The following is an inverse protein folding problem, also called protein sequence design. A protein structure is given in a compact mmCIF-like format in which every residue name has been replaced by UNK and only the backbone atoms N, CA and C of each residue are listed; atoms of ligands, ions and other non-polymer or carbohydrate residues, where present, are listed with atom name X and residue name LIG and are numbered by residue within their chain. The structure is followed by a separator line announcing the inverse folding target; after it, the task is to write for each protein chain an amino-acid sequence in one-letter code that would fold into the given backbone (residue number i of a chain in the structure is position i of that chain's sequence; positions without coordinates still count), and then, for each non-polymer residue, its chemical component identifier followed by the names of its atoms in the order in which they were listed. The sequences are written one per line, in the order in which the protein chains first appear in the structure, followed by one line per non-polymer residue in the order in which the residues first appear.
data_IF_411797740174
#
_entry.id   IF_411797740174
#
_cell.length_a   1.000
_cell.length_b   1.000
_cell.length_c   1.000
_cell.angle_alpha   90.00
_cell.angle_beta   90.00
_cell.angle_gamma   90.00
#
_symmetry.space_group_name_H-M   'P 1'
#
loop_
_entity.id
_entity.type
_entity.pdbx_description
1 polymer ?
#
# COMPACT_ATOMS: atom_id res chain seq x y z
N UNK A 1 17.70 18.46 3.60
CA UNK A 1 16.55 17.18 3.47
C UNK A 1 15.62 18.42 2.93
N UNK A 2 15.22 18.08 1.77
CA UNK A 2 14.36 18.69 1.18
C UNK A 2 12.72 18.66 1.55
N UNK A 3 12.17 19.46 2.34
CA UNK A 3 10.44 19.49 2.97
C UNK A 3 9.74 19.42 2.02
N UNK A 4 8.76 18.45 2.17
CA UNK A 4 8.12 17.92 1.49
C UNK A 4 6.34 18.39 2.57
N UNK A 5 5.66 19.38 2.08
CA UNK A 5 4.37 19.65 2.27
C UNK A 5 3.40 18.34 2.59
N UNK A 6 2.38 17.81 3.09
CA UNK A 6 1.78 16.86 2.44
C UNK A 6 0.62 17.28 2.53
N UNK A 7 -0.34 17.85 1.03
CA UNK A 7 -1.20 18.71 1.37
C UNK A 7 -2.91 17.62 1.72
N UNK A 8 -3.52 18.64 1.98
CA UNK A 8 -4.89 17.61 2.96
C UNK A 8 -5.61 17.53 1.91
N UNK A 9 -6.37 16.56 1.66
CA UNK A 9 -7.11 15.83 0.43
C UNK A 9 -8.63 17.01 0.72
N UNK A 10 -8.78 17.21 -0.70
CA UNK A 10 -9.79 18.23 -0.28
C UNK A 10 -11.41 17.85 0.18
N UNK A 11 -11.58 16.44 0.48
CA UNK A 11 -12.70 15.55 0.43
C UNK A 11 -12.04 14.16 0.26
N UNK A 12 -13.09 13.42 0.89
CA UNK A 12 -13.20 11.21 0.98
C UNK A 12 -13.41 10.75 0.17
N UNK A 13 -13.18 11.12 -1.42
CA UNK A 13 -12.98 10.99 -2.55
C UNK A 13 -11.85 10.48 -2.91
N UNK A 14 -11.90 9.21 -3.46
CA UNK A 14 -10.69 8.45 -4.00
C UNK A 14 -9.83 9.38 -4.98
N UNK A 15 -10.56 10.23 -6.12
CA UNK A 15 -9.68 11.23 -6.67
C UNK A 15 -9.25 12.51 -5.95
N UNK A 16 -9.77 12.69 -4.89
CA UNK A 16 -9.58 13.88 -3.64
C UNK A 16 -8.03 12.89 -3.09
N UNK A 17 -7.94 11.99 -2.41
CA UNK A 17 -7.03 11.07 -2.11
C UNK A 17 -5.65 10.76 -2.81
N UNK A 18 -6.30 10.72 -4.15
CA UNK A 18 -5.04 10.46 -5.60
C UNK A 18 -4.36 11.85 -5.68
N UNK A 19 -4.98 12.91 -5.52
CA UNK A 19 -4.58 14.10 -5.70
C UNK A 19 -3.63 14.94 -5.04
N UNK A 20 -3.78 14.22 -3.53
CA UNK A 20 -2.86 14.54 -2.55
C UNK A 20 -1.75 13.55 -2.20
N UNK A 21 -1.72 12.46 -2.58
CA UNK A 21 -0.58 11.49 -2.89
C UNK A 21 0.23 11.91 -4.01
N UNK A 22 -0.70 12.17 -5.20
CA UNK A 22 -0.04 12.66 -6.61
C UNK A 22 1.33 14.08 -6.29
N UNK A 23 0.53 14.89 -5.93
CA UNK A 23 1.38 16.11 -5.13
C UNK A 23 2.19 15.81 -4.32
N UNK A 24 2.09 14.77 -3.48
CA UNK A 24 3.22 14.42 -2.23
C UNK A 24 4.62 14.04 -2.72
N UNK A 25 4.17 13.60 -4.32
CA UNK A 25 5.61 13.06 -5.00
C UNK A 25 5.73 13.20 -6.39
N UNK A 26 4.95 14.31 -6.94
CA UNK A 26 5.33 14.52 -8.09
C UNK A 26 6.99 15.36 -8.33
N UNK A 27 7.27 15.74 -7.39
CA UNK A 27 9.24 16.53 -7.47
C UNK A 27 10.00 15.57 -6.63
N UNK A 28 9.45 14.61 -6.35
CA UNK A 28 9.86 13.22 -5.82
C UNK A 28 10.97 12.98 -6.12
N UNK A 29 12.46 12.54 -6.16
CA UNK A 29 13.04 11.86 -6.96
C UNK A 29 13.20 10.55 -6.15
N UNK A 30 13.79 9.11 -6.99
CA UNK A 30 13.96 7.87 -6.17
C UNK A 30 14.90 7.88 -5.89
N UNK A 31 14.83 7.97 -4.09
CA UNK A 31 16.19 8.05 -3.30
C UNK A 31 16.66 9.55 -2.86
N UNK A 32 15.98 10.26 -2.86
CA UNK A 32 16.12 11.83 -2.31
C UNK A 32 15.86 11.62 -0.62
N UNK A 33 16.30 11.76 0.16
CA UNK A 33 16.61 11.81 1.53
C UNK A 33 15.40 13.10 1.64
N UNK A 34 13.89 12.91 1.93
CA UNK A 34 12.97 13.88 2.12
C UNK A 34 12.59 14.00 3.70
N UNK A 35 11.89 15.21 4.11
CA UNK A 35 11.29 15.53 5.36
C UNK A 35 9.93 16.05 4.99
N UNK A 36 8.83 14.96 5.00
CA UNK A 36 7.46 14.84 4.95
C UNK A 36 6.39 15.50 6.34
N UNK A 37 6.33 16.89 6.11
CA UNK A 37 5.33 17.34 7.13
C UNK A 37 3.66 17.14 6.79
N UNK A 38 3.16 16.95 8.00
CA UNK A 38 1.83 16.29 8.01
C UNK A 38 1.34 17.56 8.65
N UNK A 39 1.68 18.35 8.71
CA UNK A 39 1.08 19.78 9.94
C UNK A 39 -0.93 20.01 9.05
N UNK A 40 -0.61 20.13 7.55
CA UNK A 40 -1.85 20.42 7.01
C UNK A 40 -2.96 19.32 7.18
N UNK A 41 -2.22 18.38 7.65
CA UNK A 41 -3.18 17.05 8.09
C UNK A 41 -3.94 17.15 8.93
N UNK A 42 -5.54 17.01 9.26
CA UNK A 42 -6.43 16.96 10.16
C UNK A 42 -7.09 15.33 10.40
N UNK A 43 -6.67 14.43 8.99
CA UNK A 43 -6.95 13.35 8.88
C UNK A 43 -5.99 12.26 7.36
N UNK A 44 -5.76 10.97 7.97
CA UNK A 44 -5.27 10.70 7.03
C UNK A 44 -6.09 9.34 6.43
N UNK A 45 -5.69 8.83 5.15
CA UNK A 45 -6.51 7.79 4.49
C UNK A 45 -5.66 6.60 4.41
N UNK A 46 -5.74 5.41 4.04
CA UNK A 46 -4.92 4.30 3.83
C UNK A 46 -3.68 4.82 2.50
N UNK A 47 -4.11 5.06 1.45
CA UNK A 47 -3.90 5.54 0.40
C UNK A 47 -2.81 6.49 0.33
N UNK A 48 -3.16 7.86 1.09
CA UNK A 48 -2.02 8.88 1.23
C UNK A 48 -0.92 8.13 2.13
N UNK A 49 -1.11 7.66 3.56
CA UNK A 49 -0.29 7.43 4.60
C UNK A 49 0.72 5.99 4.31
N UNK A 50 0.17 5.46 4.02
CA UNK A 50 0.84 3.62 3.51
C UNK A 50 2.09 4.11 2.76
N UNK A 51 1.95 4.83 1.17
CA UNK A 51 2.59 5.28 0.37
C UNK A 51 4.09 6.14 1.35
N UNK A 52 3.17 6.68 2.12
CA UNK A 52 4.49 7.64 2.66
C UNK A 52 5.54 7.29 4.33
N UNK A 53 4.63 6.06 4.43
CA UNK A 53 5.17 5.61 5.37
C UNK A 53 6.30 4.37 4.71
N UNK A 54 5.91 3.49 3.59
CA UNK A 54 7.16 2.81 2.86
C UNK A 54 8.07 3.83 2.10
N UNK A 55 7.80 5.26 1.66
CA UNK A 55 9.11 5.65 1.25
C UNK A 55 9.64 6.07 1.93
N UNK A 56 9.55 6.76 3.22
CA UNK A 56 10.25 6.89 4.56
C UNK A 56 11.34 5.97 4.76
N UNK A 57 10.77 3.99 4.75
CA UNK A 57 11.26 3.30 5.53
C UNK A 57 12.35 3.03 4.73
N UNK A 58 12.05 2.89 3.09
CA UNK A 58 12.61 2.74 1.65
C UNK A 58 13.83 3.81 1.34
N UNK A 59 13.90 5.13 1.94
CA UNK A 59 15.13 5.96 1.56
C UNK A 59 15.54 6.31 2.83
N UNK A 60 15.12 5.91 3.99
CA UNK A 60 15.42 6.46 5.67
C UNK A 60 15.06 8.41 5.47
N UNK A 61 13.96 8.30 5.07
CA UNK A 61 13.88 9.80 5.00
C UNK A 61 13.22 10.25 6.13
N UNK A 62 12.61 11.33 6.48
CA UNK A 62 12.18 11.67 8.18
C UNK A 62 10.34 12.31 7.80
N UNK A 63 9.94 12.39 9.11
CA UNK A 63 8.57 13.39 8.95
C UNK A 63 8.32 14.14 10.43
N UNK A 64 7.92 15.20 10.31
CA UNK A 64 7.30 16.18 11.42
C UNK A 64 5.81 15.99 11.42
N UNK A 65 6.05 15.32 13.02
CA UNK A 65 4.61 14.91 13.61
C UNK A 65 4.28 15.43 14.66
N UNK A 66 5.11 16.23 14.90
CA UNK A 66 4.89 16.88 16.85
C UNK A 66 4.02 17.91 16.93
N UNK A 67 3.51 18.39 16.08
CA UNK A 67 2.71 19.44 15.30
C UNK A 67 1.09 19.47 14.87
N UNK A 68 0.76 17.99 14.76
CA UNK A 68 0.40 17.46 14.18
C UNK A 68 -1.35 17.23 14.68
N UNK A 69 -1.98 17.72 14.29
CA UNK A 69 -3.52 17.54 15.03
C UNK A 69 -3.94 15.63 15.27
N UNK A 70 -3.24 15.02 14.32
CA UNK A 70 -3.43 13.62 13.83
C UNK A 70 -2.16 12.80 14.58
N UNK A 71 -1.31 13.50 15.43
CA UNK A 71 -0.53 12.56 16.04
C UNK A 71 -0.67 11.54 16.89
N UNK A 72 -1.73 11.30 17.71
CA UNK A 72 -1.75 10.51 18.55
C UNK A 72 -2.44 9.26 17.92
N UNK A 73 -3.05 9.79 16.24
CA UNK A 73 -3.41 8.48 15.50
C UNK A 73 -2.50 7.81 14.89
N UNK A 74 -1.47 8.66 14.34
CA UNK A 74 -0.49 8.53 13.61
C UNK A 74 0.21 7.38 14.51
N UNK A 75 0.73 7.67 15.79
CA UNK A 75 1.17 6.46 16.54
C UNK A 75 0.32 5.22 16.93
N UNK A 76 -0.72 5.70 17.07
CA UNK A 76 -1.70 4.07 17.11
C UNK A 76 -1.29 3.01 16.02
N UNK A 77 -1.86 3.86 14.61
CA UNK A 77 -1.28 3.22 13.74
C UNK A 77 0.03 2.61 13.43
N UNK A 78 1.37 2.87 14.58
CA UNK A 78 2.43 2.99 14.00
C UNK A 78 3.11 3.08 12.84
N UNK A 79 2.59 4.82 12.29
CA UNK A 79 3.23 5.58 11.68
C UNK A 79 4.72 6.15 11.84
N UNK A 80 5.52 6.25 10.89
CA UNK A 80 6.03 5.72 9.71
C UNK A 80 6.81 4.35 10.01
N UNK A 81 7.35 3.22 11.20
CA UNK A 81 7.88 2.60 11.04
C UNK A 81 7.23 1.27 10.87
N UNK A 82 5.89 1.52 10.88
CA UNK A 82 4.85 0.00 10.99
C UNK A 82 4.96 -1.14 12.17
N UNK A 83 4.69 -2.18 12.11
CA UNK A 83 4.86 -3.15 12.98
C UNK A 83 5.59 -4.16 12.04
N UNK A 84 6.57 -5.05 12.65
CA UNK A 84 6.81 -6.28 11.65
C UNK A 84 7.43 -7.63 12.73
N UNK A 85 6.41 -7.43 14.35
CA UNK A 85 6.19 -8.43 14.59
C UNK A 85 5.17 -8.61 15.38
N UNK A 86 4.67 -9.49 15.72
CA UNK A 86 3.59 -10.68 16.14
C UNK A 86 3.57 -9.96 17.68
N UNK A 87 3.84 -9.44 18.42
CA UNK A 87 3.95 -9.01 19.44
C UNK A 87 3.22 -7.74 19.64
N UNK A 88 4.21 -6.68 19.02
CA UNK A 88 3.65 -5.37 18.55
C UNK A 88 2.43 -5.45 17.89
N UNK A 89 2.16 -6.20 16.81
CA UNK A 89 0.80 -6.09 16.10
C UNK A 89 -0.35 -6.50 17.17
N UNK A 90 -0.06 -7.66 18.54
CA UNK A 90 -1.27 -7.44 19.21
C UNK A 90 -1.28 -6.90 19.80
N UNK A 91 -0.20 -6.19 20.36
CA UNK A 91 -0.59 -5.04 21.35
C UNK A 91 -1.68 -3.41 20.88
N UNK A 92 -0.99 -3.25 19.81
CA UNK A 92 -1.31 -2.38 18.96
C UNK A 92 -3.46 -2.66 18.26
N UNK A 93 -3.20 -3.67 17.81
CA UNK A 93 -4.76 -3.83 17.46
C UNK A 93 -5.76 -4.41 18.33
N UNK A 94 -5.51 -4.92 19.87
CA UNK A 94 -6.10 -5.20 21.18
C UNK A 94 -6.82 -3.70 21.52
N UNK A 95 -5.93 -2.62 21.23
CA UNK A 95 -6.61 -1.54 21.45
C UNK A 95 -7.66 -0.74 20.91
N UNK A 96 -7.79 -0.79 19.76
CA UNK A 96 -8.08 -0.11 18.61
C UNK A 96 -8.67 -1.07 17.63
N UNK A 97 -10.29 -1.10 17.73
CA UNK A 97 -11.53 -1.72 16.39
C UNK A 97 -11.41 -0.95 15.19
N UNK A 98 -10.97 0.12 14.94
CA UNK A 98 -10.93 0.85 13.81
C UNK A 98 -10.19 0.96 12.83
N UNK A 99 -8.64 0.01 12.74
CA UNK A 99 -7.82 -0.16 12.13
C UNK A 99 -7.37 -1.41 12.34
N UNK A 100 -5.96 -1.57 11.41
CA UNK A 100 -5.59 -2.32 11.04
C UNK A 100 -4.13 -1.82 11.11
N UNK A 101 -2.74 -2.08 11.90
CA UNK A 101 -1.59 -1.02 12.48
C UNK A 101 -0.84 -1.22 10.68
N UNK A 102 -0.07 -0.24 10.70
CA UNK A 102 0.67 -0.76 9.56
C UNK A 102 1.38 -1.67 10.01
N UNK A 103 1.89 -2.74 8.73
CA UNK A 103 2.23 -3.96 8.96
C UNK A 103 3.20 -4.11 7.94
N UNK A 104 4.42 -4.23 8.49
CA UNK A 104 5.81 -4.53 7.44
C UNK A 104 5.98 -5.39 6.92
N UNK A 105 6.20 -5.96 5.88
CA UNK A 105 5.97 -7.86 5.87
C UNK A 105 7.67 -7.90 5.46
N UNK A 106 8.23 -8.68 5.40
CA UNK A 106 10.22 -8.79 5.04
C UNK A 106 10.28 -10.07 5.19
N UNK A 107 10.41 -10.53 3.92
CA UNK A 107 10.99 -11.92 3.03
C UNK A 107 11.55 -12.56 3.76
N UNK A 108 12.75 -12.29 4.52
CA UNK A 108 14.00 -13.01 5.12
C UNK A 108 13.03 -13.47 6.60
N UNK A 109 11.89 -12.50 7.22
CA UNK A 109 11.44 -13.14 8.36
C UNK A 109 10.70 -14.39 8.26
N UNK A 110 10.32 -14.80 7.02
CA UNK A 110 10.11 -16.16 6.72
C UNK A 110 8.44 -16.51 7.57
N UNK A 111 8.73 -17.52 8.28
CA UNK A 111 7.44 -17.97 8.80
C UNK A 111 6.98 -16.91 10.20
N UNK A 112 7.61 -16.03 10.37
CA UNK A 112 6.62 -14.85 11.02
C UNK A 112 6.48 -13.89 10.91
N UNK A 113 6.60 -13.47 8.83
CA UNK A 113 6.12 -12.86 8.29
C UNK A 113 4.62 -13.23 7.76
N UNK A 114 4.74 -14.43 7.70
CA UNK A 114 3.31 -15.51 7.12
C UNK A 114 2.50 -15.50 8.58
N UNK A 115 2.77 -15.87 9.70
CA UNK A 115 1.52 -15.27 11.18
C UNK A 115 1.62 -13.95 10.96
N UNK A 116 2.65 -12.98 10.45
CA UNK A 116 1.90 -11.52 10.82
C UNK A 116 0.92 -11.11 9.08
N UNK A 117 0.83 -11.60 8.39
CA UNK A 117 0.06 -12.02 7.73
C UNK A 117 -1.15 -12.40 7.54
N UNK A 118 -1.46 -13.44 8.41
CA UNK A 118 -2.70 -14.49 8.86
C UNK A 118 -3.37 -13.35 9.64
N UNK A 119 -2.44 -12.89 10.91
CA UNK A 119 -3.04 -12.09 11.74
C UNK A 119 -4.08 -10.76 11.43
N UNK A 120 -3.17 -10.61 10.43
CA UNK A 120 -3.79 -9.62 9.11
C UNK A 120 -4.77 -9.76 9.16
N UNK A 121 -4.92 -10.80 8.22
CA UNK A 121 -6.31 -11.19 7.52
C UNK A 121 -7.22 -11.53 8.22
N UNK A 122 -7.13 -12.16 9.78
CA UNK A 122 -8.20 -12.57 10.66
C UNK A 122 -8.46 -11.23 10.97
N UNK A 123 -7.94 -10.15 11.29
CA UNK A 123 -8.78 -8.80 11.40
C UNK A 123 -9.76 -8.28 10.61
N UNK A 124 -9.23 -8.74 9.46
CA UNK A 124 -10.31 -8.11 8.04
C UNK A 124 -11.34 -9.14 8.58
N UNK A 125 -11.46 -10.29 8.77
CA UNK A 125 -12.67 -11.05 8.63
C UNK A 125 -13.35 -11.12 10.23
N UNK A 126 -12.81 -10.79 10.39
CA UNK A 126 -13.40 -10.01 12.19
C UNK A 126 -14.45 -8.81 11.45
N UNK A 127 -13.60 -7.51 10.87
CA UNK A 127 -14.13 -6.47 10.26
C UNK A 127 -15.42 -6.79 9.67
N UNK A 128 -15.17 -7.70 8.52
CA UNK A 128 -16.60 -8.17 7.56
C UNK A 128 -17.73 -9.15 7.78
N UNK A 129 -16.89 -9.70 9.50
CA UNK A 129 -18.05 -10.23 10.13
C UNK A 129 -18.08 -11.70 9.72
N UNK A 130 -19.31 -12.57 9.89
CA UNK A 130 -19.11 -13.82 9.57
C UNK A 130 -20.26 -13.87 8.43
N UNK A 131 -19.59 -14.16 7.37
CA UNK A 131 -20.27 -14.08 6.10
C UNK A 131 -19.61 -14.98 4.97
N UNK A 132 -20.31 -16.04 4.96
CA UNK A 132 -19.64 -17.77 4.42
C UNK A 132 -18.92 -17.32 3.15
N UNK A 133 -17.98 -18.12 2.74
CA UNK A 133 -17.15 -17.39 1.60
C UNK A 133 -16.35 -16.34 1.64
N UNK A 134 -16.81 -15.19 2.45
CA UNK A 134 -16.37 -13.81 2.27
C UNK A 134 -14.31 -13.91 3.08
N UNK A 135 -14.34 -14.78 3.48
CA UNK A 135 -12.93 -15.39 4.04
C UNK A 135 -11.96 -15.25 2.97
N UNK A 136 -12.65 -16.62 1.98
CA UNK A 136 -12.12 -16.61 1.12
C UNK A 136 -11.85 -15.51 -0.30
N UNK A 137 -12.99 -14.97 -0.13
CA UNK A 137 -13.17 -13.96 -1.28
C UNK A 137 -11.85 -12.44 -1.20
N UNK A 138 -11.73 -12.55 -0.19
CA UNK A 138 -10.93 -11.40 0.20
C UNK A 138 -9.49 -11.44 0.85
N UNK A 139 -9.43 -12.20 1.69
CA UNK A 139 -7.89 -13.10 2.31
C UNK A 139 -7.08 -13.63 1.00
N UNK A 140 -8.45 -14.48 -0.14
CA UNK A 140 -7.23 -14.86 -1.31
C UNK A 140 -6.82 -13.80 -2.20
N UNK A 141 -7.46 -12.55 -2.16
CA UNK A 141 -6.57 -11.67 -3.37
C UNK A 141 -5.54 -10.95 -2.57
N UNK A 142 -5.50 -10.50 -1.42
CA UNK A 142 -4.61 -9.88 -0.53
C UNK A 142 -3.76 -10.83 -0.28
N UNK A 143 -3.29 -12.43 0.01
CA UNK A 143 -2.37 -13.21 -0.23
C UNK A 143 -1.67 -12.88 -1.51
N UNK A 144 -2.27 -13.31 -2.37
CA UNK A 144 -1.65 -13.01 -4.01
C UNK A 144 -0.94 -11.52 -4.05
N UNK A 145 -1.75 -10.43 -3.90
CA UNK A 145 -0.81 -9.01 -3.62
C UNK A 145 0.08 -9.26 -2.79
N UNK A 146 0.14 -9.53 -1.68
CA UNK A 146 1.43 -9.94 -1.01
C UNK A 146 2.42 -10.52 -1.44
N UNK A 147 2.15 -11.47 -1.91
CA UNK A 147 2.81 -12.73 -2.50
C UNK A 147 3.87 -11.98 -4.30
N UNK A 148 2.79 -11.05 -4.61
CA UNK A 148 3.54 -10.44 -6.16
C UNK A 148 4.32 -9.09 -5.68
N UNK A 149 4.23 -9.10 -4.29
CA UNK A 149 5.66 -7.72 -3.65
C UNK A 149 6.91 -8.86 -4.18
N UNK A 150 6.87 -9.80 -3.36
CA UNK A 150 8.27 -10.60 -3.44
C UNK A 150 9.03 -11.14 -4.32
N UNK A 151 7.83 -11.89 -5.59
CA UNK A 151 8.31 -12.63 -6.56
C UNK A 151 8.42 -11.53 -7.51
N UNK A 152 7.55 -10.65 -7.83
CA UNK A 152 7.73 -9.72 -9.02
C UNK A 152 8.02 -8.57 -9.17
N UNK A 153 8.34 -7.98 -8.07
CA UNK A 153 8.75 -6.23 -7.44
C UNK A 153 10.21 -6.01 -7.37
N UNK A 154 10.80 -7.38 -6.73
CA UNK A 154 12.05 -7.45 -6.62
C UNK A 154 12.74 -6.77 -5.39
N UNK A 155 11.74 -6.87 -4.57
CA UNK A 155 12.33 -5.95 -2.93
C UNK A 155 11.50 -7.05 -1.78
N UNK A 156 11.99 -7.03 -0.88
CA UNK A 156 12.23 -7.51 0.01
C UNK A 156 11.38 -6.93 1.34
N UNK A 157 10.61 -6.44 1.06
CA UNK A 157 9.88 -5.45 2.18
C UNK A 157 8.70 -4.92 1.61
N UNK A 158 7.41 -5.49 1.99
CA UNK A 158 6.26 -4.66 1.53
C UNK A 158 5.58 -3.95 2.98
N UNK A 159 4.67 -3.20 2.78
CA UNK A 159 3.98 -2.75 3.73
C UNK A 159 2.28 -2.92 3.29
N UNK A 160 1.61 -2.96 4.63
CA UNK A 160 -0.03 -3.44 4.64
C UNK A 160 -0.53 -2.51 5.43
N UNK A 161 -1.72 -1.76 5.85
CA UNK A 161 -2.69 -0.87 6.27
C UNK A 161 -4.20 -1.07 6.05
N UNK A 162 -5.02 -1.10 7.00
CA UNK A 162 -6.33 -1.21 6.75
C UNK A 162 -6.91 -0.37 7.81
N UNK A 163 -8.29 0.37 7.51
CA UNK A 163 -8.54 1.10 8.14
C UNK A 163 -10.43 0.95 7.77
N UNK A 164 -10.98 0.09 8.42
CA UNK A 164 -12.25 0.36 8.92
C UNK A 164 -13.19 2.35 9.46
N UNK A 165 -14.52 2.33 8.36
CA UNK A 165 -15.18 3.47 8.40
C UNK A 165 -16.80 2.62 9.12
N UNK A 166 -16.74 2.90 10.24
CA UNK A 166 -17.92 2.63 11.01
C UNK A 166 -18.92 3.12 10.28
N UNK A 167 -18.93 4.36 10.12
CA UNK A 167 -20.40 5.46 9.74
C UNK A 167 -20.37 5.31 8.41
N UNK A 168 -19.19 4.86 7.73
CA UNK A 168 -19.42 4.86 6.42
C UNK A 168 -19.72 3.23 5.86
N UNK A 169 -19.37 2.12 6.72
CA UNK A 169 -19.94 1.24 6.40
C UNK A 169 -19.10 0.49 5.76
N UNK A 170 -17.05 0.91 5.63
CA UNK A 170 -16.48 -0.36 4.24
C UNK A 170 -15.06 -0.41 5.23
N UNK A 171 -14.32 -0.90 4.68
CA UNK A 171 -12.62 -1.59 5.15
C UNK A 171 -11.91 -0.85 3.91
N UNK A 172 -10.93 0.16 3.63
CA UNK A 172 -10.07 0.42 3.08
C UNK A 172 -8.85 -0.31 3.69
N UNK A 173 -8.56 -1.18 2.42
CA UNK A 173 -7.12 -1.55 2.81
C UNK A 173 -5.91 -1.33 1.88
N UNK A 174 -4.96 -0.38 2.07
CA UNK A 174 -3.85 -0.64 0.85
C UNK A 174 -2.71 -1.09 1.34
N UNK A 175 -2.15 -1.31 0.17
CA UNK A 175 -0.50 -2.78 0.06
C UNK A 175 0.22 -1.48 -0.67
N UNK A 176 1.05 -1.71 0.18
CA UNK A 176 2.69 -1.03 -1.07
C UNK A 176 3.79 -1.90 -0.85
N UNK A 177 4.69 -1.64 -1.94
CA UNK A 177 6.01 -1.74 -2.30
C UNK A 177 6.28 -0.85 -3.24
N UNK A 178 8.26 -0.66 -2.62
CA UNK A 178 8.45 -0.13 -3.71
C UNK A 178 9.46 -0.62 -4.51
N UNK A 179 8.87 -1.24 -5.27
CA UNK A 179 9.64 -2.22 -6.10
C UNK A 179 9.78 -1.60 -7.24
N UNK A 180 10.12 -2.14 -8.24
CA UNK A 180 10.63 -1.49 -9.91
C UNK A 180 9.17 -1.34 -11.00
N UNK A 181 7.83 -1.49 -10.50
CA UNK A 181 6.64 -1.14 -11.23
C UNK A 181 6.85 -1.72 -12.39
N UNK A 182 5.86 -2.12 -13.10
CA UNK A 182 4.97 -2.71 -13.94
C UNK A 182 5.88 -2.31 -15.17
N UNK A 183 6.25 -1.09 -16.13
CA UNK A 183 7.32 -0.80 -17.28
C UNK A 183 8.43 -1.55 -16.56
N UNK A 184 9.07 -0.92 -15.73
CA UNK A 184 10.54 -1.61 -15.75
C UNK A 184 10.28 -3.20 -15.81
N UNK A 185 9.21 -3.90 -14.81
CA UNK A 185 9.06 -5.11 -15.01
C UNK A 185 8.86 -5.73 -17.01
N UNK A 186 8.25 -5.46 -16.92
CA UNK A 186 7.66 -5.37 -18.58
C UNK A 186 9.10 -5.38 -19.54
N UNK A 187 10.33 -4.38 -19.74
CA UNK A 187 11.47 -3.99 -20.27
C UNK A 187 12.45 -5.32 -19.85
N UNK A 188 12.60 -5.74 -18.50
CA UNK A 188 13.52 -6.45 -17.94
C UNK A 188 13.11 -7.80 -18.39
N UNK A 189 11.95 -8.33 -18.33
CA UNK A 189 11.62 -9.55 -18.08
C UNK A 189 10.93 -10.44 -19.68
N UNK A 190 10.24 -9.23 -20.16
CA UNK A 190 9.92 -9.58 -21.66
C UNK A 190 10.71 -8.44 -22.81
N UNK A 191 11.24 -7.50 -22.84
CA UNK A 191 12.34 -6.69 -23.70
C UNK A 191 11.01 -5.69 -23.69
N UNK A 192 9.70 -5.76 -23.38
CA UNK A 192 8.98 -4.13 -23.74
C UNK A 192 8.88 -3.37 -23.30
N UNK A 193 8.87 -1.98 -24.04
CA UNK A 193 9.25 -0.45 -23.51
C UNK A 193 7.80 -0.26 -23.52
N UNK A 194 7.03 -0.38 -22.58
CA UNK A 194 5.97 0.67 -22.26
C UNK A 194 5.98 1.32 -21.98
N UNK A 195 5.36 2.75 -21.92
CA UNK A 195 4.98 3.71 -20.89
C UNK A 195 4.27 3.08 -19.63
N UNK A 196 4.50 4.14 -17.96
CA UNK A 196 3.56 3.27 -17.32
C UNK A 196 2.15 3.17 -17.51
N UNK A 197 1.22 3.78 -17.95
CA UNK A 197 -0.06 4.03 -18.26
C UNK A 197 -0.46 2.68 -19.36
N UNK A 198 0.65 2.04 -20.16
CA UNK A 198 0.35 1.21 -21.14
C UNK A 198 1.19 -0.22 -20.39
N UNK A 199 1.70 -0.26 -19.22
CA UNK A 199 1.93 -1.02 -18.90
C UNK A 199 1.19 -1.98 -17.60
N UNK A 200 0.21 -0.57 -17.27
CA UNK A 200 -0.63 -0.81 -16.18
C UNK A 200 -1.79 -1.57 -17.13
N UNK A 201 -2.19 -1.03 -18.18
CA UNK A 201 -3.25 -1.23 -19.15
C UNK A 201 -3.12 -2.91 -19.20
N UNK A 202 -1.90 -3.21 -19.93
CA UNK A 202 -1.11 -4.75 -20.42
C UNK A 202 -1.40 -5.77 -19.07
N UNK A 203 -0.96 -5.13 -18.37
CA UNK A 203 -1.48 -6.24 -16.50
C UNK A 203 -2.84 -6.42 -16.71
N UNK A 204 -3.75 -5.24 -16.09
CA UNK A 204 -4.73 -5.07 -16.12
C UNK A 204 -5.62 -6.52 -17.08
N UNK A 205 -4.92 -6.23 -18.66
CA UNK A 205 -6.03 -7.36 -19.67
C UNK A 205 -5.25 -8.83 -19.77
N UNK A 206 -3.96 -8.60 -19.35
CA UNK A 206 -3.90 -10.16 -18.93
C UNK A 206 -4.26 -10.84 -17.91
N UNK A 207 -4.65 -10.35 -17.01
CA UNK A 207 -5.33 -10.75 -16.15
C UNK A 207 -7.22 -11.23 -16.24
N UNK A 208 -7.62 -10.34 -17.71
CA UNK A 208 -8.46 -10.93 -18.10
C UNK A 208 -8.16 -12.17 -19.15
N UNK A 209 -7.56 -12.41 -19.10
CA UNK A 209 -6.99 -13.21 -20.51
C UNK A 209 -7.09 -13.01 -22.00
N UNK A 210 -6.56 -11.35 -22.30
CA UNK A 210 -6.64 -10.63 -23.15
C UNK A 210 -5.52 -10.25 -23.53
N UNK A 211 -4.41 -10.53 -24.17
CA UNK A 211 -3.03 -9.80 -24.23
C UNK A 211 -2.94 -9.14 -25.49
N UNK A 212 -2.22 -7.87 -25.62
CA UNK A 212 -2.50 -6.54 -26.46
C UNK A 212 -1.42 -7.65 -27.62
N UNK A 213 -0.91 -8.97 -28.06
CA UNK A 213 -0.59 -9.74 -28.85
C UNK A 213 -0.76 -10.38 -29.69
N UNK A 214 -2.23 -10.25 -29.03
CA UNK A 214 -3.01 -11.33 -29.78
C UNK A 214 -3.87 -10.19 -31.02
N UNK A 215 -4.20 -8.99 -30.94
CA UNK A 215 -4.20 -8.02 -31.96
C UNK A 215 -3.50 -7.84 -33.33
N UNK A 216 -2.02 -8.55 -33.49
CA UNK A 216 -1.36 -8.51 -34.96
C UNK A 216 -1.25 -9.43 -35.52
N UNK A 217 -2.37 -10.43 -35.13
CA UNK A 217 -2.73 -11.86 -36.08
C UNK A 217 -4.25 -11.49 -36.60
N UNK A 218 -4.92 -10.53 -37.29
CA UNK A 218 -6.04 -11.03 -38.28
C UNK A 218 -5.30 -9.97 -39.61
N UNK A 219 -3.92 -10.80 -40.39
CA UNK A 219 -3.84 -10.26 -41.45
C UNK A 219 -4.66 -11.29 -42.41
N UNK A 220 -5.61 -11.02 -43.01
CA UNK A 220 -6.01 -11.92 -44.69
C UNK A 220 -6.05 -13.64 -44.48
N UNK A 221 -7.57 -13.38 -44.74
CA UNK A 221 -8.22 -14.77 -46.01
C UNK A 221 -9.50 -14.04 -46.01
#
# INVERSE_FOLDING_TARGET
MEKIIIPKPKNDSLVAQLESLYKTFINAQSKENLNFDLSLLDWVCPLLILPVSAYINNTRSNCEINYSPIKSYLERISFPEGVDSISLFQQQVQKHKSFIPISVLRKEAGTSREKLEALFAEKICETLGNVSGAQNAVCYPIAELVTNIFEHSKKDVGFIFGQFYPTKNYLDICIVDCGRGFAAMYKEEKGLKLSDIDAISEFLLARRGYRIQDTETIGIA
#
